data_IF_324580846455
#
_entry.id   IF_324580846455
#
_cell.length_a   1.000
_cell.length_b   1.000
_cell.length_c   1.000
_cell.angle_alpha   90.00
_cell.angle_beta   90.00
_cell.angle_gamma   90.00
#
_symmetry.space_group_name_H-M   'P 1'
#
loop_
_entity.id
_entity.type
_entity.pdbx_description
1 polymer ?
#
# COMPACT_ATOMS: atom_id res chain seq x y z
N UNK A 1 -4.38 -16.40 15.37
CA UNK A 1 -4.04 -16.29 13.52
C UNK A 1 -2.49 -15.71 13.57
N UNK A 2 -1.96 -17.26 13.47
CA UNK A 2 -0.15 -17.16 13.82
C UNK A 2 0.25 -16.28 13.20
N UNK A 3 0.36 -15.79 12.13
CA UNK A 3 0.88 -14.79 11.33
C UNK A 3 -0.33 -14.19 9.92
N UNK A 4 -0.55 -13.14 9.28
CA UNK A 4 -1.02 -12.88 8.70
C UNK A 4 -0.11 -12.83 7.19
N UNK A 5 -0.72 -13.85 6.06
CA UNK A 5 0.55 -13.56 4.79
C UNK A 5 0.89 -12.52 4.63
N UNK A 6 0.25 -11.24 4.17
CA UNK A 6 0.06 -9.71 3.87
C UNK A 6 -0.55 -8.63 4.42
N UNK A 7 0.11 -7.83 4.94
CA UNK A 7 -0.49 -6.49 4.85
C UNK A 7 -0.88 -5.64 3.80
N UNK A 8 -1.78 -4.95 3.91
CA UNK A 8 -2.02 -3.93 2.64
C UNK A 8 -2.16 -2.36 3.32
N UNK A 9 -1.83 -1.53 2.68
CA UNK A 9 -2.31 0.00 3.10
C UNK A 9 -3.32 0.15 2.14
N UNK A 10 -4.86 -0.04 3.02
CA UNK A 10 -6.11 -0.59 2.20
C UNK A 10 -6.71 0.86 1.03
N UNK A 11 -5.80 2.20 1.87
CA UNK A 11 -6.50 3.66 1.01
C UNK A 11 -5.55 4.62 1.21
N UNK A 12 -4.73 5.40 -0.21
CA UNK A 12 -3.98 6.60 0.31
C UNK A 12 -4.68 7.21 1.07
N UNK A 13 -5.32 7.80 2.13
CA UNK A 13 -5.82 8.21 2.78
C UNK A 13 -5.46 8.53 4.45
N UNK A 14 -5.31 9.45 5.26
CA UNK A 14 -5.09 9.77 6.66
C UNK A 14 -6.43 10.03 7.10
N UNK A 15 -6.64 9.54 8.18
CA UNK A 15 -8.19 9.40 9.15
C UNK A 15 -7.16 9.78 10.36
N UNK A 16 -8.63 10.74 11.18
CA UNK A 16 -8.13 11.21 12.61
C UNK A 16 -8.45 9.91 13.29
N UNK A 17 -7.35 9.63 14.06
CA UNK A 17 -7.22 8.84 15.16
C UNK A 17 -8.48 7.78 15.76
N UNK A 18 -9.46 9.05 15.57
CA UNK A 18 -10.44 8.90 16.34
C UNK A 18 -11.93 8.44 15.48
N UNK A 19 -11.58 8.53 14.13
CA UNK A 19 -12.72 8.04 13.20
C UNK A 19 -12.68 6.47 13.12
N UNK A 20 -13.88 5.75 13.84
CA UNK A 20 -14.23 4.75 13.55
C UNK A 20 -14.73 4.31 12.52
N UNK A 21 -16.07 5.13 12.28
CA UNK A 21 -16.96 5.11 11.60
C UNK A 21 -16.13 3.68 10.11
N UNK A 22 -17.06 2.92 9.41
CA UNK A 22 -17.01 2.38 7.90
C UNK A 22 -16.87 3.47 6.90
N UNK A 23 -17.83 4.44 7.01
CA UNK A 23 -17.75 5.39 6.06
C UNK A 23 -17.56 6.49 7.16
N UNK A 24 -16.08 6.99 6.70
CA UNK A 24 -15.63 8.32 7.64
C UNK A 24 -16.78 9.75 7.19
N UNK A 25 -16.81 10.67 8.53
CA UNK A 25 -17.47 11.96 7.67
C UNK A 25 -16.03 12.77 7.27
N UNK A 26 -16.34 13.48 5.93
CA UNK A 26 -15.24 14.72 5.70
C UNK A 26 -14.66 15.02 6.71
N UNK A 27 -15.34 15.56 7.62
CA UNK A 27 -14.41 16.23 8.41
C UNK A 27 -13.34 15.44 9.33
N UNK A 28 -13.15 14.15 9.26
CA UNK A 28 -12.71 13.37 9.46
C UNK A 28 -11.38 12.76 9.03
N UNK A 29 -11.07 13.49 8.11
CA UNK A 29 -10.20 13.40 6.75
C UNK A 29 -8.91 13.90 7.20
N UNK A 30 -7.56 13.53 7.26
CA UNK A 30 -6.37 14.37 7.25
C UNK A 30 -5.78 15.10 6.16
N UNK A 31 -5.66 16.52 5.72
CA UNK A 31 -4.94 17.06 4.57
C UNK A 31 -3.76 16.24 3.60
N UNK A 32 -2.84 15.75 4.19
CA UNK A 32 -1.82 15.17 4.04
C UNK A 32 -1.53 13.76 4.62
N UNK A 33 -1.29 13.01 3.99
CA UNK A 33 -0.85 11.58 3.94
C UNK A 33 0.80 11.77 4.13
N UNK A 34 0.97 11.02 5.66
CA UNK A 34 2.43 11.09 5.87
C UNK A 34 2.72 9.55 5.00
N UNK A 35 3.00 9.19 4.04
CA UNK A 35 3.06 7.93 3.20
C UNK A 35 4.64 7.36 3.53
N UNK A 36 5.85 8.43 3.85
CA UNK A 36 7.17 7.86 4.37
C UNK A 36 6.64 7.46 5.86
N UNK A 37 6.22 8.12 7.02
CA UNK A 37 5.95 7.11 8.34
C UNK A 37 5.15 6.12 8.04
N UNK A 38 4.03 5.75 7.58
CA UNK A 38 3.11 4.98 6.63
C UNK A 38 3.86 3.42 6.84
N UNK A 39 5.17 3.66 5.27
CA UNK A 39 5.44 2.94 4.71
C UNK A 39 6.37 2.24 5.71
N UNK A 40 7.11 3.18 6.26
CA UNK A 40 8.23 2.94 7.42
C UNK A 40 7.76 1.99 8.89
N UNK A 41 6.58 2.18 9.05
CA UNK A 41 5.46 1.05 9.95
C UNK A 41 5.17 -0.65 9.01
N UNK A 42 4.95 -0.41 7.97
CA UNK A 42 4.69 -1.33 7.45
C UNK A 42 5.99 -2.44 7.03
N UNK A 43 6.64 -1.90 6.66
CA UNK A 43 8.38 -2.12 7.06
C UNK A 43 8.87 -3.32 8.18
N UNK A 44 8.35 -2.22 9.58
CA UNK A 44 8.54 -2.67 10.91
C UNK A 44 7.70 -3.97 10.75
N UNK A 45 6.63 -4.06 10.50
CA UNK A 45 5.87 -5.42 10.92
C UNK A 45 6.44 -6.53 10.08
N UNK A 46 7.23 -5.65 8.78
CA UNK A 46 7.71 -6.97 7.77
C UNK A 46 8.98 -7.47 9.24
N UNK A 47 9.88 -6.69 9.32
CA UNK A 47 10.91 -7.07 10.23
C UNK A 47 10.77 -7.77 11.34
N UNK A 48 9.68 -7.58 12.12
CA UNK A 48 9.10 -8.35 13.09
C UNK A 48 8.43 -9.55 12.74
N UNK A 49 8.54 -10.02 11.64
CA UNK A 49 7.30 -11.48 11.10
C UNK A 49 5.98 -11.63 11.55
N UNK A 50 5.81 -10.17 11.55
CA UNK A 50 3.92 -10.21 11.74
C UNK A 50 3.19 -10.51 10.99
N UNK A 51 3.90 -10.69 9.60
CA UNK A 51 3.35 -10.72 7.71
C UNK A 51 4.46 -11.22 7.29
N UNK A 52 4.23 -11.60 6.18
CA UNK A 52 5.26 -12.73 5.41
C UNK A 52 5.55 -11.66 4.15
N UNK A 53 4.46 -10.64 3.73
CA UNK A 53 4.71 -9.24 2.50
C UNK A 53 4.04 -8.31 2.53
N UNK A 54 3.89 -6.88 2.34
CA UNK A 54 3.07 -5.85 2.65
C UNK A 54 3.23 -5.10 1.46
N UNK A 55 2.13 -4.12 1.18
CA UNK A 55 1.71 -3.99 -0.10
C UNK A 55 0.85 -2.79 0.11
N UNK A 56 0.06 -2.31 -0.99
CA UNK A 56 -1.12 -0.84 -0.98
C UNK A 56 -2.13 -1.79 -1.50
N UNK A 57 -3.37 -0.93 -1.64
CA UNK A 57 -4.64 -1.00 -2.36
C UNK A 57 -5.12 0.83 -2.90
N UNK A 58 -5.86 1.04 -3.79
CA UNK A 58 -5.87 2.04 -4.34
C UNK A 58 -5.05 3.18 -4.90
N UNK A 59 -4.10 2.74 -4.50
CA UNK A 59 -2.54 3.51 -5.42
C UNK A 59 -3.12 3.94 -6.52
N UNK A 60 -2.62 5.19 -7.03
CA UNK A 60 -2.42 5.87 -8.15
C UNK A 60 -1.00 5.17 -8.78
N UNK A 61 -0.50 5.61 -9.88
CA UNK A 61 0.86 5.18 -10.36
C UNK A 61 1.72 6.62 -9.76
N UNK A 62 1.40 7.60 -9.67
CA UNK A 62 1.94 8.55 -9.55
C UNK A 62 2.87 8.20 -7.53
N UNK A 63 1.32 7.97 -7.12
CA UNK A 63 1.70 7.74 -5.75
C UNK A 63 2.29 6.52 -5.02
N UNK A 64 2.57 5.65 -6.16
CA UNK A 64 3.18 4.18 -6.16
C UNK A 64 4.58 4.80 -6.53
N UNK A 65 5.05 5.47 -7.76
CA UNK A 65 5.94 6.05 -8.49
C UNK A 65 6.83 6.51 -6.85
N UNK A 66 6.31 7.44 -6.33
CA UNK A 66 6.43 8.58 -5.00
C UNK A 66 7.07 7.73 -4.21
N UNK A 67 6.05 6.87 -3.62
CA UNK A 67 6.77 5.52 -2.77
C UNK A 67 8.13 4.63 -2.78
N UNK A 68 8.30 4.15 -4.34
CA UNK A 68 8.90 3.51 -4.74
C UNK A 68 10.45 4.29 -4.41
N UNK A 69 10.26 5.51 -4.49
CA UNK A 69 11.53 6.86 -4.27
C UNK A 69 12.19 6.56 -2.92
N UNK A 70 11.32 5.97 -1.86
CA UNK A 70 11.93 6.15 -0.59
C UNK A 70 11.90 4.62 -0.06
N UNK A 71 11.42 3.91 -0.59
CA UNK A 71 10.81 2.33 0.02
C UNK A 71 11.95 1.53 0.17
N UNK A 72 12.51 1.02 1.24
CA UNK A 72 13.98 0.23 1.34
C UNK A 72 12.87 -1.49 1.02
N UNK A 73 11.95 -1.40 1.04
CA UNK A 73 10.95 -2.95 0.65
C UNK A 73 9.85 -2.63 -0.36
N UNK A 74 10.15 -2.88 -1.52
CA UNK A 74 9.16 -2.28 -2.37
C UNK A 74 7.52 -3.12 -2.24
N UNK A 75 6.65 -2.45 -2.53
CA UNK A 75 5.21 -2.86 -2.34
C UNK A 75 4.99 -3.81 -3.39
N UNK A 76 4.49 -5.45 -2.69
CA UNK A 76 4.56 -6.41 -3.08
C UNK A 76 3.54 -6.60 -4.89
N UNK A 77 1.92 -5.71 -4.31
CA UNK A 77 1.07 -5.56 -4.70
C UNK A 77 0.49 -4.23 -4.70
N UNK A 78 -0.36 -3.70 -5.42
CA UNK A 78 -1.19 -3.30 -5.83
C UNK A 78 -2.75 -3.26 -6.03
N UNK A 79 -3.50 -3.60 -4.43
CA UNK A 79 -4.77 -4.08 -4.96
C UNK A 79 -5.71 -3.12 -5.52
N UNK A 80 -6.55 -3.09 -6.62
CA UNK A 80 -7.39 -2.36 -7.09
C UNK A 80 -8.44 -3.16 -7.90
N UNK A 81 -9.55 -1.92 -7.62
CA UNK A 81 -10.75 -2.19 -8.49
C UNK A 81 -11.31 -2.66 -9.93
N UNK A 82 -11.35 -3.91 -10.03
CA UNK A 82 -11.67 -4.01 -11.96
C UNK A 82 -12.27 -4.92 -11.71
N UNK A 83 -13.41 -3.99 -12.58
CA UNK A 83 -15.48 -4.71 -13.01
C UNK A 83 -15.16 -4.20 -14.72
N UNK A 84 -16.05 -5.20 -15.21
CA UNK A 84 -16.05 -4.71 -16.73
C UNK A 84 -16.50 -3.75 -17.23
N UNK A 85 -17.19 -2.76 -16.49
CA UNK A 85 -17.24 -1.30 -17.04
C UNK A 85 -16.41 -0.28 -15.74
N UNK A 86 -15.04 -0.36 -15.67
CA UNK A 86 -14.21 0.32 -15.27
C UNK A 86 -12.58 -0.43 -15.55
N UNK A 87 -12.35 -0.12 -16.99
CA UNK A 87 -11.13 -0.42 -17.38
C UNK A 87 -10.01 0.72 -16.55
N UNK A 88 -9.24 -0.46 -15.75
CA UNK A 88 -8.07 0.50 -15.21
C UNK A 88 -7.01 0.37 -16.19
N UNK A 89 -7.27 1.18 -17.36
CA UNK A 89 -6.54 1.18 -18.78
C UNK A 89 -5.11 2.23 -18.37
N UNK A 90 -4.54 2.89 -17.10
CA UNK A 90 -3.52 3.40 -17.11
C UNK A 90 -2.53 2.70 -15.87
N UNK A 91 -3.11 1.81 -15.48
CA UNK A 91 -1.75 0.92 -14.67
C UNK A 91 -1.64 0.18 -16.08
N UNK A 92 -0.54 0.31 -16.58
CA UNK A 92 0.37 -0.43 -17.74
C UNK A 92 0.88 -1.91 -16.95
N UNK A 93 0.31 -2.64 -17.23
CA UNK A 93 1.27 -4.07 -16.57
C UNK A 93 2.59 -4.34 -17.06
N UNK A 94 3.32 -3.02 -17.18
CA UNK A 94 4.56 -3.41 -17.17
C UNK A 94 5.53 -3.23 -15.55
N UNK A 95 5.14 -4.80 -14.63
CA UNK A 95 6.47 -4.66 -14.15
C UNK A 95 6.03 -6.05 -13.21
N UNK A 96 6.46 -6.97 -13.94
CA UNK A 96 6.46 -8.27 -13.63
C UNK A 96 7.89 -7.76 -12.66
N UNK A 97 8.21 -7.02 -11.35
CA UNK A 97 8.45 -7.43 -10.67
C UNK A 97 8.87 -8.27 -9.96
N UNK A 98 9.38 -9.69 -10.88
CA UNK A 98 9.92 -11.02 -10.40
C UNK A 98 11.10 -10.60 -9.85
N UNK A 99 11.20 -10.81 -8.08
CA UNK A 99 12.70 -10.57 -7.46
C UNK A 99 13.12 -11.43 -8.43
N UNK A 100 14.32 -11.19 -9.29
CA UNK A 100 15.53 -12.47 -9.05
C UNK A 100 15.82 -12.16 -8.12
N UNK A 101 16.25 -13.39 -7.12
CA UNK A 101 16.68 -13.41 -6.23
C UNK A 101 18.47 -13.85 -6.81
N UNK A 102 19.14 -12.96 -7.06
CA UNK A 102 20.46 -13.10 -7.44
C UNK A 102 21.42 -11.90 -7.01
N UNK A 103 22.45 -12.38 -6.36
CA UNK A 103 23.80 -11.44 -5.73
C UNK A 103 23.10 -11.79 -3.98
N UNK A 104 23.66 -12.63 -2.70
CA UNK A 104 25.43 -13.19 -3.02
C UNK A 104 24.89 -14.55 -2.00
#
# INVERSE_FOLDING_TARGET
MEHGDMFLVHWPVKLKPWATNAVPEEAEFEPVLDLETTWGGMERCLDMGLCRSIGVSNFSTNKIQRLLDFASNPPAINQVMLFFCFSNNSMDTQTNYRIDRKKM
#
